data_IF_074064907930
#
_entry.id   IF_074064907930
#
_cell.length_a   1.000
_cell.length_b   1.000
_cell.length_c   1.000
_cell.angle_alpha   90.00
_cell.angle_beta   90.00
_cell.angle_gamma   90.00
#
_symmetry.space_group_name_H-M   'P 1'
#
loop_
_entity.id
_entity.type
_entity.pdbx_description
1 polymer ?
#
# COMPACT_ATOMS: atom_id res chain seq x y z
N UNK A 1 15.80 2.13 -10.32
CA UNK A 1 15.42 3.47 -10.07
C UNK A 1 14.66 3.32 -8.45
N UNK A 2 14.53 2.53 -7.91
CA UNK A 2 14.28 2.84 -6.77
C UNK A 2 15.01 3.31 -5.81
N UNK A 3 15.84 2.40 -5.68
CA UNK A 3 17.24 3.41 -4.97
C UNK A 3 17.43 4.56 -5.30
N UNK A 4 17.34 5.10 -6.43
CA UNK A 4 17.65 6.12 -6.78
C UNK A 4 16.30 7.11 -6.37
N UNK A 5 15.05 6.69 -5.77
CA UNK A 5 13.89 7.58 -5.43
C UNK A 5 14.10 7.44 -3.89
N UNK A 6 14.54 6.24 -3.24
CA UNK A 6 15.22 6.68 -1.90
C UNK A 6 16.01 7.16 -1.62
N UNK A 7 17.55 7.26 -2.06
CA UNK A 7 18.35 8.26 -1.99
C UNK A 7 17.83 9.53 -1.95
N UNK A 8 16.52 9.85 -2.98
CA UNK A 8 16.48 11.47 -2.50
C UNK A 8 14.94 11.95 -2.24
N UNK A 9 14.60 10.53 -1.22
CA UNK A 9 13.47 11.10 -0.20
C UNK A 9 14.18 11.56 1.25
N UNK A 10 12.92 12.28 1.53
CA UNK A 10 13.27 12.96 2.94
C UNK A 10 13.09 11.36 4.04
N UNK A 11 14.62 12.47 4.30
CA UNK A 11 14.61 10.83 5.69
C UNK A 11 14.04 11.28 6.98
N UNK A 12 13.62 9.93 7.68
CA UNK A 12 12.50 10.04 8.84
C UNK A 12 13.31 8.79 9.60
N UNK A 13 13.71 9.11 10.75
CA UNK A 13 13.70 7.66 11.67
C UNK A 13 13.17 7.48 12.68
N UNK A 14 12.88 6.04 11.89
CA UNK A 14 11.67 4.59 12.27
C UNK A 14 12.22 3.50 12.42
N UNK A 15 11.43 2.80 13.23
CA UNK A 15 11.85 1.23 13.08
C UNK A 15 11.83 0.17 12.44
N UNK A 16 13.46 0.16 11.54
CA UNK A 16 12.76 -0.66 10.16
C UNK A 16 12.01 -2.31 10.60
N UNK A 17 11.87 -2.52 12.04
CA UNK A 17 10.80 -3.89 11.81
C UNK A 17 9.14 -3.16 12.36
N UNK A 18 9.20 -2.19 11.26
CA UNK A 18 7.92 -1.66 11.01
C UNK A 18 7.29 -2.43 9.72
N UNK A 19 5.67 -2.71 9.70
CA UNK A 19 5.22 -2.75 8.05
C UNK A 19 4.75 -1.77 7.33
N UNK A 20 4.92 -1.74 5.85
CA UNK A 20 4.40 -1.10 5.46
C UNK A 20 3.07 -1.71 4.58
N UNK A 21 2.03 -1.19 4.63
CA UNK A 21 0.89 -1.73 4.09
C UNK A 21 0.29 -0.57 2.70
N UNK A 22 0.36 -1.46 1.50
CA UNK A 22 0.05 -0.24 -0.14
C UNK A 22 -0.29 -1.38 -1.12
N UNK A 23 -0.99 -0.63 -1.98
CA UNK A 23 -1.41 -1.50 -3.05
C UNK A 23 -0.75 -0.51 -4.19
N UNK A 24 -0.32 -1.17 -5.34
CA UNK A 24 -0.28 -0.47 -6.61
C UNK A 24 -1.71 0.97 -7.06
N UNK A 25 -2.56 0.09 -6.86
CA UNK A 25 -4.39 0.85 -7.42
C UNK A 25 -3.91 -0.07 -9.03
N UNK A 26 -5.12 0.75 -9.52
CA UNK A 26 -5.09 0.81 -11.05
C UNK A 26 -6.19 -0.54 -10.99
N UNK A 27 -6.53 -0.93 -10.11
CA UNK A 27 -7.60 -2.65 -10.47
C UNK A 27 -8.74 -2.20 -10.72
N UNK A 28 -9.25 -1.09 -10.92
CA UNK A 28 -10.32 -0.24 -11.51
C UNK A 28 -11.94 -0.45 -11.06
N UNK A 29 -11.59 -1.62 -9.68
CA UNK A 29 -13.05 -2.14 -8.90
C UNK A 29 -13.63 -1.44 -8.08
N UNK A 30 -13.13 0.08 -7.88
CA UNK A 30 -13.67 1.26 -6.74
C UNK A 30 -13.89 0.51 -5.40
N UNK A 31 -13.42 -0.77 -4.79
CA UNK A 31 -13.37 -0.39 -3.55
C UNK A 31 -12.86 0.23 -2.58
N UNK A 32 -13.34 0.39 -1.53
CA UNK A 32 -12.93 0.80 -0.30
C UNK A 32 -11.40 0.91 0.10
N UNK A 33 -10.83 1.98 0.96
CA UNK A 33 -8.98 1.92 1.47
C UNK A 33 -9.03 0.68 2.05
N UNK A 34 -9.16 -0.47 1.44
CA UNK A 34 -8.76 -1.77 2.44
C UNK A 34 -7.31 -1.50 2.92
N UNK A 35 -6.51 -1.30 2.41
CA UNK A 35 -4.90 -1.17 2.86
C UNK A 35 -5.07 -0.46 4.00
N UNK A 36 -5.95 0.70 4.19
CA UNK A 36 -5.70 2.13 5.35
C UNK A 36 -6.42 1.11 6.55
N UNK A 37 -7.74 0.53 6.22
CA UNK A 37 -8.28 -0.38 7.45
C UNK A 37 -7.11 -1.95 7.87
N UNK A 38 -6.91 -2.29 7.25
CA UNK A 38 -5.78 -3.22 7.80
C UNK A 38 -4.73 -2.66 8.34
N UNK A 39 -4.50 -1.41 7.82
CA UNK A 39 -2.90 -0.79 8.71
C UNK A 39 -3.64 -0.47 10.19
N UNK A 40 -5.02 -0.02 10.20
CA UNK A 40 -5.02 0.06 11.90
C UNK A 40 -5.64 -0.72 12.60
N UNK A 41 -6.10 -1.90 11.75
CA UNK A 41 -6.46 -3.50 12.24
C UNK A 41 -5.03 -3.53 12.71
N UNK A 42 -3.60 -3.72 11.95
CA UNK A 42 -2.63 -4.49 12.43
C UNK A 42 -1.90 -3.82 13.68
N UNK A 43 -2.16 -2.42 13.71
CA UNK A 43 -1.51 -1.42 14.58
C UNK A 43 -2.00 -1.97 15.90
N UNK A 44 -3.65 -2.02 15.99
CA UNK A 44 -4.15 -2.08 17.14
C UNK A 44 -3.67 -3.81 17.46
N UNK A 45 -3.28 -4.69 17.13
CA UNK A 45 -2.88 -6.05 17.25
C UNK A 45 -1.32 -5.42 17.91
N UNK A 46 -0.92 -4.32 18.41
CA UNK A 46 0.24 -4.33 18.94
C UNK A 46 1.78 -4.07 17.63
N UNK A 47 1.73 -4.21 16.46
CA UNK A 47 2.63 -4.26 15.37
C UNK A 47 2.83 -2.50 14.73
N UNK A 48 3.94 -2.02 14.70
CA UNK A 48 4.40 -0.74 14.44
C UNK A 48 3.84 -0.94 12.82
N UNK A 49 3.12 0.23 12.29
CA UNK A 49 2.75 0.37 10.83
C UNK A 49 3.33 1.86 10.87
N UNK A 50 3.93 1.79 9.40
CA UNK A 50 4.90 2.91 8.84
C UNK A 50 3.99 2.87 7.43
N UNK A 51 3.18 3.17 6.89
CA UNK A 51 1.97 3.36 5.91
C UNK A 51 2.65 4.20 5.38
N UNK A 52 3.09 3.86 4.15
CA UNK A 52 3.45 5.30 2.83
C UNK A 52 2.32 4.90 2.22
N UNK A 53 1.75 6.53 1.20
CA UNK A 53 0.82 6.11 0.62
C UNK A 53 0.77 7.59 -0.06
N UNK A 54 -0.17 8.03 -0.83
CA UNK A 54 -0.19 9.28 -1.74
C UNK A 54 -2.23 9.33 -1.79
N UNK A 55 -2.61 10.93 -2.04
CA UNK A 55 -3.65 10.51 -3.30
C UNK A 55 -3.62 9.92 -3.89
N UNK A 56 -4.86 9.81 -4.77
CA UNK A 56 -5.59 8.88 -5.75
C UNK A 56 -5.26 9.57 -7.02
N UNK A 57 -4.52 8.79 -7.92
CA UNK A 57 -4.26 8.94 -9.51
C UNK A 57 -5.13 8.77 -10.11
N UNK A 58 -5.66 7.50 -10.19
CA UNK A 58 -6.58 6.76 -10.67
C UNK A 58 -8.09 6.71 -10.30
N UNK A 59 -7.51 6.10 -8.88
CA UNK A 59 -9.43 5.91 -7.93
C UNK A 59 -9.91 7.08 -7.59
N UNK A 60 -11.37 6.79 -7.38
CA UNK A 60 -11.71 8.18 -6.70
C UNK A 60 -11.76 8.96 -5.15
N UNK A 61 -10.39 8.31 -4.39
CA UNK A 61 -9.88 7.93 -3.15
C UNK A 61 -8.85 7.38 -2.89
N UNK A 62 -7.94 7.81 -2.36
CA UNK A 62 -6.69 7.46 -2.20
C UNK A 62 -6.67 7.44 -0.41
N UNK A 63 -5.30 6.65 -0.07
CA UNK A 63 -5.14 6.21 0.96
C UNK A 63 -4.91 8.24 1.97
N UNK A 64 -4.56 8.85 1.34
CA UNK A 64 -4.01 10.32 1.86
C UNK A 64 -5.60 11.07 2.30
N UNK A 65 -6.59 10.99 0.64
CA UNK A 65 -7.89 11.50 1.32
C UNK A 65 -8.45 11.34 2.04
N UNK A 66 -8.58 9.78 2.42
CA UNK A 66 -9.50 9.14 3.18
C UNK A 66 -9.09 9.58 5.03
N UNK A 67 -7.83 9.31 4.49
CA UNK A 67 -7.51 9.56 6.19
C UNK A 67 -7.39 11.36 6.33
N UNK A 68 -7.18 12.50 5.78
CA UNK A 68 -7.41 13.97 5.54
C UNK A 68 -8.90 14.17 5.63
N UNK A 69 -9.94 13.28 5.20
CA UNK A 69 -11.29 13.57 6.01
C UNK A 69 -11.55 12.71 6.86
N UNK A 70 -11.02 11.86 7.34
CA UNK A 70 -10.93 11.58 9.09
C UNK A 70 -10.22 12.31 10.21
N UNK A 71 -9.76 13.76 9.47
CA UNK A 71 -9.32 14.58 10.21
C UNK A 71 -7.70 14.43 11.14
N UNK A 72 -6.93 13.47 10.44
CA UNK A 72 -5.61 13.43 10.28
C UNK A 72 -4.76 14.73 9.33
N UNK A 73 -4.04 14.83 10.18
CA UNK A 73 -3.19 16.19 9.04
C UNK A 73 -1.91 15.08 8.94
N UNK A 74 -1.99 15.99 6.91
CA UNK A 74 -0.69 15.00 6.32
C UNK A 74 0.13 16.49 6.38
N UNK A 75 0.34 16.92 6.83
CA UNK A 75 1.40 18.29 6.42
C UNK A 75 2.70 18.56 7.59
N UNK A 76 2.61 17.26 8.63
CA UNK A 76 3.20 17.36 9.71
C UNK A 76 4.55 17.31 9.77
N UNK A 77 5.49 18.20 10.37
CA UNK A 77 6.73 17.96 9.98
C UNK A 77 7.02 16.89 10.56
N UNK A 78 8.70 16.23 9.68
CA UNK A 78 8.48 15.24 9.67
C UNK A 78 9.37 14.44 11.12
N UNK A 79 9.62 15.39 12.14
CA UNK A 79 10.17 14.82 13.59
C UNK A 79 8.69 14.76 14.40
N UNK A 80 7.66 15.22 14.06
CA UNK A 80 6.24 14.92 14.55
C UNK A 80 5.65 13.79 13.93
N UNK A 81 5.47 13.22 12.52
CA UNK A 81 5.32 11.49 11.79
C UNK A 81 6.10 10.99 12.65
N UNK A 82 7.32 10.78 12.99
CA UNK A 82 7.91 9.86 13.52
C UNK A 82 8.11 9.86 15.29
N UNK A 83 7.52 10.63 15.85
CA UNK A 83 7.08 10.55 17.34
C UNK A 83 5.75 10.29 17.13
N UNK A 84 4.59 10.57 16.03
CA UNK A 84 3.50 9.63 16.22
C UNK A 84 3.49 8.46 16.52
N UNK A 85 4.50 7.59 15.38
CA UNK A 85 4.85 6.22 15.01
C UNK A 85 5.34 5.45 16.47
N UNK A 86 6.12 6.60 17.27
CA UNK A 86 6.44 5.98 18.71
C UNK A 86 5.31 5.79 19.74
N UNK A 87 4.31 7.13 19.65
CA UNK A 87 3.39 7.11 20.77
C UNK A 87 2.14 5.91 20.46
N UNK A 88 1.76 5.87 19.19
CA UNK A 88 0.36 5.47 18.60
C UNK A 88 1.01 3.78 17.87
N UNK A 89 2.29 3.73 17.51
CA UNK A 89 2.62 2.83 17.02
C UNK A 89 2.10 2.74 15.31
N UNK A 90 1.39 3.59 14.85
CA UNK A 90 0.83 3.85 13.57
C UNK A 90 1.44 5.10 12.81
N UNK A 91 2.16 5.41 11.95
CA UNK A 91 2.00 6.44 11.39
C UNK A 91 1.73 6.70 9.76
N UNK A 92 1.37 7.45 9.18
CA UNK A 92 1.36 7.68 7.55
C UNK A 92 2.54 8.52 6.89
N UNK A 93 3.39 7.93 6.18
CA UNK A 93 4.41 9.07 4.97
C UNK A 93 3.87 9.31 4.14
N UNK A 94 3.19 10.72 3.86
CA UNK A 94 2.65 11.20 2.94
C UNK A 94 3.50 11.67 1.53
N UNK A 95 3.60 10.62 0.45
CA UNK A 95 4.42 10.75 -0.84
C UNK A 95 5.23 12.51 -0.64
N UNK A 96 3.91 12.46 -1.18
CA UNK A 96 4.32 14.49 -1.55
C UNK A 96 5.11 15.31 -0.55
N UNK A 97 5.07 14.52 0.74
CA UNK A 97 6.18 15.12 1.56
C UNK A 97 7.53 14.80 1.50
N UNK A 98 7.58 13.11 1.88
CA UNK A 98 8.23 12.78 1.57
C UNK A 98 9.62 12.05 0.04
N UNK A 99 9.11 12.45 -0.91
CA UNK A 99 9.72 12.03 -1.95
C UNK A 99 9.42 13.90 -2.80
N UNK A 100 10.38 14.61 -2.48
CA UNK A 100 9.71 15.60 -3.30
C UNK A 100 10.23 15.85 -4.37
N UNK A 101 11.19 15.04 -4.98
CA UNK A 101 11.64 15.44 -6.57
C UNK A 101 10.61 14.41 -7.44
N UNK A 102 9.49 13.93 -7.05
CA UNK A 102 8.48 13.66 -7.82
C UNK A 102 7.76 14.46 -8.15
N UNK A 103 7.95 15.98 -7.94
CA UNK A 103 7.57 16.67 -8.57
C UNK A 103 7.63 17.16 -10.00
N UNK A 104 8.84 16.82 -10.38
CA UNK A 104 9.49 16.45 -11.44
C UNK A 104 8.92 16.04 -12.57
N UNK A 105 8.53 14.69 -12.36
CA UNK A 105 8.48 13.56 -12.77
C UNK A 105 7.00 13.95 -13.00
N UNK A 106 6.11 14.51 -11.53
CA UNK A 106 4.44 14.29 -12.19
C UNK A 106 3.77 14.78 -13.18
N UNK A 107 4.80 15.89 -14.06
CA UNK A 107 3.35 16.49 -14.89
C UNK A 107 3.76 16.31 -16.55
N UNK A 108 5.01 15.48 -16.30
CA UNK A 108 5.41 14.47 -17.96
C UNK A 108 4.22 13.35 -17.27
N UNK A 109 4.26 12.62 -16.37
CA UNK A 109 3.40 11.45 -16.21
C UNK A 109 2.11 11.49 -16.53
N UNK A 110 1.56 12.80 -16.24
CA UNK A 110 0.01 13.53 -16.45
C UNK A 110 -0.07 13.35 -17.95
N UNK A 111 0.67 13.89 -18.73
CA UNK A 111 1.15 14.17 -20.40
C UNK A 111 0.90 12.81 -20.99
N UNK A 112 1.73 11.93 -20.19
CA UNK A 112 1.69 10.58 -21.28
C UNK A 112 0.26 9.60 -21.02
N UNK A 113 -0.92 9.94 -19.64
CA UNK A 113 -1.84 9.17 -19.78
C UNK A 113 -1.41 7.61 -19.90
N UNK A 114 -0.49 7.58 -19.30
CA UNK A 114 -0.15 5.81 -19.36
C UNK A 114 0.35 5.42 -18.03
N UNK A 115 0.39 3.93 -17.66
CA UNK A 115 0.89 3.39 -16.79
C UNK A 115 2.49 3.23 -17.10
N UNK A 116 3.12 4.19 -15.89
CA UNK A 116 4.86 3.76 -15.79
C UNK A 116 5.46 2.96 -15.11
N UNK A 117 6.62 2.79 -14.58
CA UNK A 117 8.00 2.30 -13.61
C UNK A 117 7.12 3.07 -11.93
N UNK A 118 6.84 4.55 -12.70
CA UNK A 118 6.43 4.83 -11.24
C UNK A 118 4.83 4.95 -10.56
N UNK A 119 3.84 4.42 -11.35
CA UNK A 119 3.25 3.13 -10.61
C UNK A 119 4.13 1.97 -9.32
N UNK A 120 4.55 1.76 -9.95
CA UNK A 120 5.11 0.20 -8.77
C UNK A 120 6.14 0.18 -8.13
N UNK A 121 6.85 1.52 -8.21
CA UNK A 121 8.00 2.13 -7.32
C UNK A 121 7.52 2.51 -6.43
N UNK A 122 6.42 3.12 -5.81
CA UNK A 122 5.95 3.70 -4.67
C UNK A 122 5.74 2.91 -3.75
N UNK A 123 5.11 1.33 -3.55
CA UNK A 123 5.31 0.76 -2.77
C UNK A 123 6.57 -0.01 -2.23
N UNK A 124 7.33 0.28 -3.51
CA UNK A 124 8.99 -0.38 -2.88
C UNK A 124 9.99 0.98 -2.77
N UNK A 125 9.20 2.17 -1.99
CA UNK A 125 10.35 3.49 -1.97
C UNK A 125 9.79 3.91 -0.55
N UNK A 126 8.98 3.01 0.29
CA UNK A 126 9.16 3.61 1.77
C UNK A 126 9.91 4.38 2.33
N UNK A 127 10.05 5.52 2.74
CA UNK A 127 10.82 6.66 3.27
C UNK A 127 11.87 6.12 4.78
N UNK A 128 11.03 5.16 5.18
CA UNK A 128 11.53 4.31 6.61
C UNK A 128 12.66 3.38 6.31
N UNK A 129 12.43 2.78 5.27
CA UNK A 129 13.26 1.97 4.63
C UNK A 129 12.83 0.71 5.81
N UNK A 130 11.53 0.56 5.73
CA UNK A 130 10.86 -0.84 6.57
C UNK A 130 11.06 -1.84 5.56
N UNK A 131 11.75 -3.16 6.42
CA UNK A 131 12.05 -4.40 6.02
C UNK A 131 10.79 -5.47 6.07
N UNK A 132 9.23 -4.68 6.60
CA UNK A 132 8.78 -5.63 6.19
C UNK A 132 6.91 -4.72 5.52
N UNK A 133 6.86 -5.63 4.19
CA UNK A 133 5.90 -4.65 3.41
C UNK A 133 5.15 -5.52 2.89
N UNK A 134 3.60 -5.44 3.00
CA UNK A 134 2.18 -6.28 1.86
C UNK A 134 1.62 -5.26 1.38
N UNK A 135 2.04 -6.07 -0.32
CA UNK A 135 1.57 -4.96 -1.20
C UNK A 135 0.60 -5.53 -1.97
N UNK A 136 -0.18 -5.22 -2.48
CA UNK A 136 -1.17 -5.60 -3.33
C UNK A 136 -1.12 -4.67 -4.66
N UNK A 137 -0.85 -5.66 -5.88
CA UNK A 137 -0.67 -5.78 -7.43
C UNK A 137 -1.11 -5.97 -8.12
N UNK A 138 -2.29 -4.74 -9.05
CA UNK A 138 -3.36 -5.57 -10.26
C UNK A 138 -2.58 -6.44 -10.93
N UNK A 139 -1.28 -5.52 -10.91
CA UNK A 139 -0.74 -6.56 -12.34
C UNK A 139 0.00 -7.64 -12.31
N UNK A 140 -0.13 -8.74 -12.99
CA UNK A 140 0.01 -10.28 -12.42
C UNK A 140 1.83 -9.89 -13.00
N UNK A 141 2.18 -9.28 -13.88
CA UNK A 141 3.66 -9.19 -14.07
C UNK A 141 4.79 -8.73 -13.71
N UNK A 142 4.01 -7.58 -12.81
CA UNK A 142 4.58 -6.62 -12.21
C UNK A 142 4.39 -7.41 -10.76
N UNK A 143 3.67 -7.67 -10.22
CA UNK A 143 3.51 -8.41 -8.65
C UNK A 143 4.69 -9.48 -8.54
N UNK A 144 4.78 -10.31 -9.60
CA UNK A 144 6.24 -11.43 -9.56
C UNK A 144 7.38 -10.41 -9.83
N UNK A 145 7.65 -9.53 -10.55
CA UNK A 145 8.80 -8.59 -11.01
C UNK A 145 9.04 -8.28 -9.38
N UNK A 146 8.12 -7.81 -8.44
CA UNK A 146 8.20 -6.85 -7.56
C UNK A 146 8.67 -7.74 -6.43
N UNK A 147 8.18 -8.83 -6.10
CA UNK A 147 8.61 -9.76 -5.46
C UNK A 147 9.83 -10.22 -5.35
N UNK A 148 10.58 -10.53 -6.69
CA UNK A 148 11.91 -10.79 -7.09
C UNK A 148 12.89 -9.80 -6.38
N UNK A 149 12.53 -8.43 -6.47
CA UNK A 149 13.16 -7.11 -5.66
C UNK A 149 13.33 -7.33 -4.78
N UNK A 150 12.58 -7.68 -3.70
CA UNK A 150 12.22 -8.14 -2.43
C UNK A 150 13.05 -8.61 -1.84
N UNK A 151 12.76 -9.74 -2.39
CA UNK A 151 13.64 -11.11 -2.04
C UNK A 151 15.23 -10.94 -2.18
N UNK A 152 15.65 -10.13 -3.22
CA UNK A 152 16.99 -10.06 -3.49
C UNK A 152 17.36 -8.53 -2.68
N UNK A 153 16.70 -7.87 -2.62
CA UNK A 153 17.15 -6.79 -1.11
C UNK A 153 17.49 -7.70 0.33
N UNK A 154 16.57 -9.57 0.54
CA UNK A 154 16.59 -9.47 1.43
C UNK A 154 15.59 -9.28 2.36
N UNK A 155 14.37 -8.70 2.27
CA UNK A 155 13.00 -7.83 2.40
C UNK A 155 12.23 -8.87 2.50
N UNK A 156 11.71 -8.89 3.87
CA UNK A 156 10.41 -9.40 4.26
C UNK A 156 8.71 -8.95 2.88
N UNK A 157 8.63 -9.13 2.69
CA UNK A 157 7.47 -9.21 1.70
C UNK A 157 6.49 -10.04 0.87
N UNK A 158 5.34 -9.29 1.55
CA UNK A 158 3.61 -10.64 1.00
C UNK A 158 3.47 -9.75 -0.06
N UNK A 159 3.93 -10.32 -1.26
CA UNK A 159 3.01 -9.54 -2.41
C UNK A 159 1.85 -10.42 -2.81
N UNK A 160 0.17 -9.58 -3.05
CA UNK A 160 -0.41 -10.33 -3.28
C UNK A 160 -1.86 -9.55 -4.64
N UNK A 161 -2.75 -10.17 -4.93
CA UNK A 161 -3.22 -10.04 -6.12
C UNK A 161 -4.48 -11.23 -6.06
N UNK A 162 -5.68 -10.54 -6.41
CA UNK A 162 -6.88 -11.37 -6.49
C UNK A 162 -7.29 -11.98 -7.88
N UNK A 163 -7.15 -12.78 -8.07
CA UNK A 163 -7.64 -13.53 -9.21
C UNK A 163 -8.66 -13.24 -9.95
N UNK A 164 -9.72 -12.14 -9.35
CA UNK A 164 -10.63 -11.19 -9.81
C UNK A 164 -10.22 -9.84 -10.30
N UNK A 165 -8.89 -9.59 -10.34
CA UNK A 165 -7.80 -8.43 -11.15
C UNK A 165 -7.36 -7.80 -9.78
N UNK A 166 -8.21 -7.41 -8.29
CA UNK A 166 -7.85 -6.66 -7.24
C UNK A 166 -6.64 -7.00 -7.03
N UNK A 167 -6.22 -5.51 -6.56
CA UNK A 167 -4.75 -5.54 -5.78
C UNK A 167 -4.85 -5.41 -4.37
N UNK A 168 -5.90 -6.73 -3.72
CA UNK A 168 -5.91 -6.93 -2.62
C UNK A 168 -6.16 -8.48 -2.58
N UNK A 169 -6.45 -8.85 -1.07
CA UNK A 169 -6.94 -10.08 -0.83
C UNK A 169 -8.20 -10.21 -1.07
N UNK A 170 -8.98 -10.93 -2.11
CA UNK A 170 -10.32 -11.34 -2.46
C UNK A 170 -11.15 -12.00 -2.03
N UNK A 171 -12.57 -11.96 -1.44
CA UNK A 171 -13.15 -13.12 -0.89
C UNK A 171 -13.77 -13.69 -2.01
N UNK A 172 -13.94 -13.00 -3.48
CA UNK A 172 -14.82 -13.61 -4.40
C UNK A 172 -14.34 -14.92 -5.29
N UNK A 173 -12.95 -15.04 -4.79
CA UNK A 173 -12.32 -15.95 -5.68
C UNK A 173 -11.16 -16.32 -4.86
N UNK A 174 -9.86 -16.91 -5.54
CA UNK A 174 -8.93 -17.44 -4.89
C UNK A 174 -7.76 -16.00 -5.25
N UNK A 175 -6.54 -15.86 -4.69
CA UNK A 175 -5.65 -14.95 -4.79
C UNK A 175 -4.67 -15.27 -4.77
N UNK A 176 -3.50 -15.36 -5.72
CA UNK A 176 -1.89 -15.59 -5.73
C UNK A 176 -1.36 -14.68 -4.95
N UNK A 177 -0.43 -15.13 -4.33
CA UNK A 177 0.90 -14.75 -3.12
C UNK A 177 1.94 -15.44 -3.59
N UNK A 178 2.90 -14.45 -3.35
CA UNK A 178 4.81 -14.17 -3.49
C UNK A 178 5.37 -13.45 -2.18
N UNK A 179 5.58 -14.78 -1.54
CA UNK A 179 6.10 -14.14 0.09
C UNK A 179 7.45 -14.03 -0.54
N UNK A 180 8.60 -12.92 0.10
CA UNK A 180 9.83 -13.60 -0.36
C UNK A 180 10.12 -13.03 1.32
N UNK A 181 11.22 -13.97 1.96
CA UNK A 181 11.73 -14.02 3.16
C UNK A 181 12.86 -14.57 3.12
N UNK A 182 14.16 -13.52 3.61
CA UNK A 182 15.34 -14.37 3.96
C UNK A 182 16.17 -14.37 2.11
N UNK A 183 15.60 -13.93 1.37
CA UNK A 183 16.31 -13.88 -0.06
C UNK A 183 15.58 -14.66 -1.22
N UNK A 184 14.99 -15.96 -0.52
CA UNK A 184 14.05 -16.75 -0.98
C UNK A 184 12.33 -16.05 -1.50
N UNK A 185 12.18 -16.63 -2.08
CA UNK A 185 10.72 -16.41 -2.72
C UNK A 185 9.77 -17.80 -3.15
N UNK A 186 8.38 -17.82 -2.22
CA UNK A 186 7.86 -18.68 -2.64
C UNK A 186 6.49 -18.35 -3.18
N UNK A 187 5.70 -19.31 -3.58
CA UNK A 187 4.68 -18.68 -4.75
C UNK A 187 3.66 -19.59 -3.76
N UNK A 188 2.25 -18.95 -3.78
CA UNK A 188 1.25 -20.21 -3.22
C UNK A 188 -0.13 -19.31 -3.07
N UNK A 189 -1.08 -20.11 -3.23
CA UNK A 189 -2.83 -19.65 -3.55
C UNK A 189 -3.19 -19.64 -1.69
N UNK A 190 -4.03 -18.40 -1.73
CA UNK A 190 -5.00 -18.03 -0.79
C UNK A 190 -6.45 -18.59 -1.56
N UNK A 191 -7.07 -19.27 -0.57
CA UNK A 191 -8.45 -19.50 -0.56
C UNK A 191 -9.36 -19.54 0.45
N UNK A 192 -9.60 -18.09 0.19
CA UNK A 192 -10.73 -17.76 1.67
C UNK A 192 -11.54 -18.38 2.24
N UNK A 193 -12.32 -19.87 1.41
CA UNK A 193 -12.91 -20.31 2.19
C UNK A 193 -12.49 -21.91 3.31
N UNK A 194 -10.78 -21.71 3.13
CA UNK A 194 -10.06 -22.77 3.74
C UNK A 194 -9.62 -21.61 4.89
N UNK A 195 -10.32 -20.90 5.31
CA UNK A 195 -9.90 -19.61 6.85
C UNK A 195 -12.00 -19.77 7.30
N UNK A 196 -12.42 -20.54 6.67
CA UNK A 196 -14.05 -20.01 7.34
C UNK A 196 -14.96 -18.99 6.30
N UNK A 197 -14.32 -17.99 5.61
CA UNK A 197 -14.67 -17.36 5.01
C UNK A 197 -15.88 -17.69 3.95
N UNK A 198 -17.00 -17.17 3.68
CA UNK A 198 -18.15 -17.37 3.07
C UNK A 198 -17.33 -16.61 1.44
N UNK A 199 -17.62 -16.93 0.51
CA UNK A 199 -17.65 -16.08 -0.88
C UNK A 199 -18.62 -15.36 -1.23
N UNK A 200 -17.91 -14.14 -1.13
CA UNK A 200 -19.11 -13.09 -1.57
C UNK A 200 -18.74 -12.45 -3.06
N UNK A 201 -19.84 -11.94 -3.67
CA UNK A 201 -19.41 -11.10 -4.98
C UNK A 201 -18.87 -9.61 -3.92
N UNK A 202 -18.14 -8.90 -4.94
CA UNK A 202 -17.34 -7.51 -4.46
C UNK A 202 -18.32 -6.23 -4.53
N UNK A 203 -18.24 -6.25 -2.97
CA UNK A 203 -19.32 -4.83 -2.37
C UNK A 203 -18.81 -3.62 -3.40
N UNK A 204 -19.75 -3.26 -4.87
CA UNK A 204 -19.17 -1.71 -5.06
C UNK A 204 -19.53 -0.72 -4.42
N UNK A 205 -19.02 0.66 -4.14
CA UNK A 205 -19.35 1.64 -3.45
C UNK A 205 -20.81 1.94 -3.29
N UNK A 206 -21.46 1.45 -4.55
CA UNK A 206 -22.65 2.03 -4.95
C UNK A 206 -24.04 1.71 -3.77
N UNK A 207 -23.50 -0.12 -3.06
CA UNK A 207 -24.30 0.04 -1.83
C UNK A 207 -24.00 0.42 -0.68
N UNK A 208 -23.18 0.88 -0.12
CA UNK A 208 -23.13 1.91 1.01
C UNK A 208 -23.38 3.08 1.02
N UNK A 209 -24.81 3.32 0.62
CA UNK A 209 -25.30 4.45 0.71
C UNK A 209 -25.65 4.68 2.12
N UNK A 210 -25.20 5.59 3.25
CA UNK A 210 -25.89 5.66 4.52
C UNK A 210 -27.54 5.50 4.76
N UNK A 211 -27.77 4.73 5.32
CA UNK A 211 -29.55 4.68 5.67
C UNK A 211 -29.47 6.19 6.40
N UNK A 212 -30.21 6.98 5.66
CA UNK A 212 -30.92 8.08 6.00
C UNK A 212 -31.74 7.61 7.22
N UNK A 213 -31.56 7.83 8.31
CA UNK A 213 -32.41 7.87 9.54
C UNK A 213 -33.46 8.85 9.30
N UNK A 214 -34.23 9.50 9.01
CA UNK A 214 -35.51 9.73 9.51
C UNK A 214 -35.50 10.63 10.84
#
# INVERSE_FOLDING_TARGET
LADGMQDHAASVDLPSRALDIVGTGGDQQNTVNISTMAALVIAGTGATVVKHGNRASTSKSGSADVLEALGIRLDMPIPAVAECARETGITFLFAMTFHPAMRHVGPTRRLLGIPTAFNYLGPMTNPARVKSSAIGVANPVMAEKMAHVFAERGDHALIFRGDDGLDELTIATTSRLWEAVDGELTEYRFDPTEYGLQKAQPVSYKHLRPHHTV
#
